data_IF_780916902874
#
_entry.id   IF_780916902874
#
_cell.length_a   1.000
_cell.length_b   1.000
_cell.length_c   1.000
_cell.angle_alpha   90.00
_cell.angle_beta   90.00
_cell.angle_gamma   90.00
#
_symmetry.space_group_name_H-M   'P 1'
#
loop_
_entity.id
_entity.type
_entity.pdbx_description
1 polymer ?
#
# COMPACT_ATOMS: atom_id res chain seq x y z
N UNK A 1 2.92 26.50 5.68
CA UNK A 1 2.60 26.05 4.84
C UNK A 1 3.75 25.64 3.61
N UNK A 2 4.60 26.56 3.53
CA UNK A 2 5.79 25.92 1.92
C UNK A 2 6.50 24.50 2.97
N UNK A 3 6.98 24.60 4.13
CA UNK A 3 7.84 23.76 4.54
C UNK A 3 6.93 22.32 4.91
N UNK A 4 5.89 22.43 5.10
CA UNK A 4 4.81 21.19 5.12
C UNK A 4 4.72 20.53 4.34
N UNK A 5 4.39 21.41 2.64
CA UNK A 5 4.02 21.20 1.53
C UNK A 5 5.38 20.13 0.79
N UNK A 6 6.93 21.37 0.85
CA UNK A 6 7.94 20.69 1.10
C UNK A 6 8.87 19.23 1.55
N UNK A 7 8.23 19.10 2.85
CA UNK A 7 8.46 17.93 3.40
C UNK A 7 7.14 16.56 3.06
N UNK A 8 6.31 16.89 2.07
CA UNK A 8 5.15 15.74 1.95
C UNK A 8 5.57 15.30 0.55
N UNK A 9 6.21 16.87 -0.31
CA UNK A 9 7.15 16.14 -1.68
C UNK A 9 8.41 15.21 -1.56
N UNK A 10 8.75 15.47 -0.08
CA UNK A 10 10.23 14.49 -0.33
C UNK A 10 9.53 13.66 0.69
N UNK A 11 8.62 13.42 0.97
CA UNK A 11 8.10 11.97 1.55
C UNK A 11 7.49 11.38 -0.25
N UNK A 12 6.88 11.31 -0.05
CA UNK A 12 6.12 11.40 -1.25
C UNK A 12 7.28 10.84 -2.52
N UNK A 13 8.18 11.31 -2.96
CA UNK A 13 9.37 11.15 -3.68
C UNK A 13 10.02 9.91 -3.25
N UNK A 14 10.35 9.79 -1.87
CA UNK A 14 10.84 8.85 -1.22
C UNK A 14 9.87 7.47 -1.08
N UNK A 15 8.46 7.19 -1.04
CA UNK A 15 7.97 6.19 -1.19
C UNK A 15 7.52 5.83 -2.94
N UNK A 16 7.91 6.97 -3.69
CA UNK A 16 7.44 6.14 -5.08
C UNK A 16 9.13 5.90 -5.60
N UNK A 17 10.09 6.23 -4.66
CA UNK A 17 11.48 6.12 -4.90
C UNK A 17 11.89 4.51 -5.73
N UNK A 18 12.57 4.02 -6.70
CA UNK A 18 12.67 2.54 -6.85
C UNK A 18 13.34 1.84 -5.89
N UNK A 19 13.63 2.31 -4.75
CA UNK A 19 14.44 1.23 -3.38
C UNK A 19 12.69 1.11 -2.78
N UNK A 20 12.62 1.85 -2.42
CA UNK A 20 11.30 1.75 -1.17
C UNK A 20 10.54 0.78 -2.24
N UNK A 21 9.74 0.97 -3.95
CA UNK A 21 8.78 0.32 -4.58
C UNK A 21 9.28 -0.81 -4.83
N UNK A 22 10.81 -1.43 -5.17
CA UNK A 22 11.38 -2.37 -5.18
C UNK A 22 11.27 -3.23 -4.12
N UNK A 23 11.62 -2.58 -2.57
CA UNK A 23 11.56 -3.59 -1.30
C UNK A 23 10.00 -4.03 -1.22
N UNK A 24 8.80 -3.60 -1.63
CA UNK A 24 7.58 -4.16 -1.71
C UNK A 24 7.16 -4.64 -1.94
N UNK A 25 7.91 -4.28 -3.46
CA UNK A 25 7.93 -6.02 -4.61
C UNK A 25 8.28 -6.80 -4.46
N UNK A 26 9.24 -6.94 -3.99
CA UNK A 26 10.12 -8.23 -3.21
C UNK A 26 9.47 -8.55 -2.32
N UNK A 27 8.94 -8.07 -1.49
CA UNK A 27 8.35 -8.51 -0.16
C UNK A 27 7.28 -9.27 -0.76
N UNK A 28 6.13 -8.37 -1.69
CA UNK A 28 5.25 -9.12 -2.50
C UNK A 28 5.42 -9.80 -2.82
N UNK A 29 6.23 -9.75 -4.06
CA UNK A 29 6.32 -11.05 -4.74
C UNK A 29 6.22 -12.37 -4.15
N UNK A 30 7.27 -12.35 -2.80
CA UNK A 30 7.78 -13.62 -2.07
C UNK A 30 6.67 -14.06 -0.93
N UNK A 31 5.60 -13.28 -0.78
CA UNK A 31 4.41 -13.26 -0.34
C UNK A 31 2.78 -13.35 -0.24
N UNK A 32 2.53 -12.82 -1.38
CA UNK A 32 1.31 -12.62 -2.48
C UNK A 32 0.68 -14.39 -2.27
N UNK A 33 1.53 -14.63 -2.72
CA UNK A 33 1.09 -16.62 -2.98
C UNK A 33 0.67 -17.34 -1.51
N UNK A 34 1.15 -16.54 -0.71
CA UNK A 34 1.27 -17.57 0.77
C UNK A 34 0.03 -16.79 1.63
N UNK A 35 -0.73 -15.12 0.64
CA UNK A 35 -2.09 -14.86 1.61
C UNK A 35 -3.12 -15.58 1.00
N UNK A 36 -4.31 -16.18 2.08
CA UNK A 36 -5.35 -16.35 1.73
C UNK A 36 -6.84 -14.74 1.60
N UNK A 37 -6.83 -14.43 0.16
CA UNK A 37 -7.52 -13.78 0.13
C UNK A 37 -8.91 -14.21 0.96
N UNK A 38 -9.51 -14.26 2.04
CA UNK A 38 -10.96 -14.22 2.66
C UNK A 38 -11.67 -12.71 2.66
N UNK A 39 -13.22 -13.10 2.76
CA UNK A 39 -13.36 -11.70 3.40
C UNK A 39 -13.21 -11.23 4.82
N UNK A 40 -13.06 -9.97 5.06
CA UNK A 40 -12.85 -9.44 6.10
C UNK A 40 -13.54 -9.88 7.53
N UNK A 41 -14.98 -10.09 6.99
CA UNK A 41 -16.08 -10.55 7.89
C UNK A 41 -16.04 -12.04 8.48
N UNK A 42 -15.29 -12.60 7.65
CA UNK A 42 -14.64 -13.93 7.82
C UNK A 42 -12.99 -14.03 9.05
N UNK A 43 -13.08 -15.19 9.53
CA UNK A 43 -11.83 -15.34 10.45
C UNK A 43 -10.54 -15.72 9.27
N UNK A 44 -10.22 -14.73 9.77
CA UNK A 44 -8.67 -14.76 9.02
C UNK A 44 -7.50 -15.61 9.62
N UNK A 45 -6.84 -16.02 8.51
CA UNK A 45 -5.77 -16.76 8.75
C UNK A 45 -4.37 -15.86 9.42
N UNK A 46 -4.03 -17.01 10.53
CA UNK A 46 -2.96 -16.33 11.24
C UNK A 46 -1.68 -15.92 10.82
N UNK A 47 -1.12 -16.70 9.17
CA UNK A 47 -0.23 -16.47 8.56
C UNK A 47 -0.41 -15.17 7.84
N UNK A 48 -1.96 -14.74 7.55
CA UNK A 48 -2.01 -13.18 6.93
C UNK A 48 -1.60 -11.95 7.97
N UNK A 49 -1.83 -12.00 9.19
CA UNK A 49 -1.60 -11.21 10.15
C UNK A 49 0.15 -11.29 10.39
N UNK A 50 0.52 -12.36 10.37
CA UNK A 50 2.12 -12.69 10.37
C UNK A 50 2.95 -11.98 9.28
N UNK A 51 2.51 -12.24 8.09
CA UNK A 51 2.61 -11.53 7.04
C UNK A 51 2.49 -10.37 7.10
N UNK A 52 1.31 -9.51 7.40
CA UNK A 52 0.90 -8.47 8.01
C UNK A 52 1.81 -7.42 8.51
N UNK A 53 2.12 -7.95 9.77
CA UNK A 53 3.27 -7.70 11.07
C UNK A 53 4.86 -7.44 10.12
N UNK A 54 4.94 -8.76 9.32
CA UNK A 54 6.40 -8.13 8.57
C UNK A 54 6.60 -7.09 7.46
N UNK A 55 5.17 -6.88 7.30
CA UNK A 55 4.95 -5.90 6.34
C UNK A 55 5.22 -4.54 6.65
N UNK A 56 4.36 -4.44 8.02
CA UNK A 56 4.48 -3.14 8.79
C UNK A 56 5.75 -2.88 9.43
N UNK A 57 6.75 -3.90 9.80
CA UNK A 57 8.19 -3.87 10.45
C UNK A 57 8.68 -3.35 9.02
N UNK A 58 9.04 -3.69 7.95
CA UNK A 58 9.57 -3.11 6.68
C UNK A 58 9.39 -1.58 6.11
N UNK A 59 8.28 -0.99 6.33
CA UNK A 59 7.65 0.03 6.14
C UNK A 59 8.16 0.86 7.45
N UNK A 60 7.90 0.67 8.51
CA UNK A 60 8.64 1.02 9.61
C UNK A 60 9.89 1.77 9.57
N UNK A 61 10.98 0.78 9.30
CA UNK A 61 12.35 0.42 8.50
C UNK A 61 12.60 1.29 8.22
N UNK A 62 12.22 0.87 6.75
CA UNK A 62 12.76 2.20 5.76
C UNK A 62 11.61 3.76 6.04
N UNK A 63 11.14 3.93 6.52
CA UNK A 63 10.65 5.58 7.16
C UNK A 63 11.58 5.83 8.49
N UNK A 64 11.78 5.19 9.29
CA UNK A 64 13.31 5.62 10.36
C UNK A 64 14.20 5.65 9.57
N UNK A 65 14.85 4.91 8.56
CA UNK A 65 16.17 5.50 7.70
C UNK A 65 15.60 6.60 7.14
N UNK A 66 14.49 7.07 6.56
CA UNK A 66 14.48 7.90 5.87
C UNK A 66 14.66 9.34 7.06
N UNK A 67 13.87 9.17 8.05
CA UNK A 67 14.10 10.36 9.17
C UNK A 67 14.95 10.91 9.25
N UNK A 68 15.84 9.54 9.58
CA UNK A 68 17.42 9.59 9.99
C UNK A 68 18.38 10.24 9.09
N UNK A 69 17.87 10.22 7.91
CA UNK A 69 18.61 10.32 6.75
C UNK A 69 18.00 11.96 6.54
N UNK A 70 17.26 12.44 6.24
CA UNK A 70 16.85 13.88 6.31
C UNK A 70 16.70 14.94 7.68
N UNK A 71 17.58 14.18 8.40
CA UNK A 71 17.34 15.20 9.89
C UNK A 71 16.24 15.07 10.25
N UNK A 72 14.91 14.60 10.36
CA UNK A 72 13.55 15.23 10.24
C UNK A 72 13.66 14.74 11.47
N UNK A 73 12.30 14.77 11.83
CA UNK A 73 11.85 14.45 13.63
C UNK A 73 10.51 13.55 13.06
N UNK A 74 9.78 12.05 13.70
CA UNK A 74 8.73 11.75 13.65
C UNK A 74 7.36 12.62 14.13
N UNK A 75 8.09 13.45 14.85
CA UNK A 75 6.79 14.41 15.35
C UNK A 75 6.54 15.18 13.80
N UNK A 76 7.42 15.58 12.94
CA UNK A 76 7.59 16.83 11.91
C UNK A 76 6.57 16.43 10.98
N UNK A 77 7.41 14.67 10.38
CA UNK A 77 6.41 14.03 9.41
C UNK A 77 4.98 13.96 9.90
N UNK A 78 4.51 13.26 10.95
CA UNK A 78 2.87 13.17 12.03
C UNK A 78 2.26 14.32 11.24
N UNK A 79 3.19 15.60 11.76
CA UNK A 79 2.03 16.97 11.56
C UNK A 79 2.10 17.38 10.05
N UNK A 80 2.71 16.96 9.32
CA UNK A 80 2.49 16.97 7.67
C UNK A 80 1.58 16.45 6.89
N UNK A 81 1.87 14.79 7.49
CA UNK A 81 0.80 14.14 6.86
C UNK A 81 -0.59 14.58 7.57
N UNK A 82 -0.68 14.70 8.62
CA UNK A 82 -2.41 15.65 9.33
C UNK A 82 -2.77 16.84 8.11
N UNK A 83 -1.48 17.32 8.18
CA UNK A 83 -1.78 18.87 7.41
C UNK A 83 -2.71 18.28 6.23
N UNK A 84 -2.06 17.26 5.51
CA UNK A 84 -2.07 16.87 3.84
C UNK A 84 -3.51 16.16 4.27
N UNK A 85 -3.99 15.61 5.05
CA UNK A 85 -4.91 14.76 4.84
C UNK A 85 -6.27 15.63 5.39
N UNK A 86 -5.93 16.63 5.99
CA UNK A 86 -7.24 17.92 6.18
C UNK A 86 -7.03 18.67 4.90
N UNK A 87 -6.06 19.02 3.93
CA UNK A 87 -6.14 19.82 3.16
C UNK A 87 -7.26 19.51 1.98
N UNK A 88 -7.99 20.75 1.69
CA UNK A 88 -9.22 20.75 0.45
C UNK A 88 -8.80 19.81 -0.61
N UNK A 89 -7.34 20.27 -1.19
CA UNK A 89 -7.21 19.32 -2.48
C UNK A 89 -6.86 17.96 -2.26
N UNK A 90 -7.21 17.28 -2.08
CA UNK A 90 -7.26 15.51 -2.10
C UNK A 90 -6.23 15.09 -2.80
N UNK A 91 -4.95 15.45 -2.97
CA UNK A 91 -3.94 14.61 -3.45
C UNK A 91 -3.81 13.60 -2.34
N UNK A 92 -3.98 12.79 -3.19
CA UNK A 92 -4.13 10.94 -3.43
C UNK A 92 -2.27 10.72 -3.31
N UNK A 93 -1.27 10.85 -2.30
CA UNK A 93 -0.04 10.75 -1.62
C UNK A 93 0.09 9.26 -1.78
N UNK A 94 0.95 8.66 -2.62
CA UNK A 94 0.96 7.29 -2.87
C UNK A 94 1.83 6.76 -1.27
N UNK A 95 2.44 7.37 -0.66
CA UNK A 95 2.98 7.81 0.62
C UNK A 95 2.11 7.35 2.02
N UNK A 96 0.83 8.33 1.80
CA UNK A 96 -0.64 8.16 2.52
C UNK A 96 -1.13 6.44 2.42
N UNK A 97 -0.93 5.84 1.60
CA UNK A 97 -1.74 4.59 0.91
C UNK A 97 -0.54 3.52 2.23
N UNK A 98 0.78 3.89 1.32
CA UNK A 98 1.62 2.48 2.40
C UNK A 98 1.68 3.34 3.84
N UNK A 99 1.30 3.96 4.29
CA UNK A 99 1.70 3.92 5.90
C UNK A 99 0.35 3.83 6.81
N UNK A 100 -1.14 3.81 5.36
CA UNK A 100 -2.33 3.21 6.45
C UNK A 100 -2.10 1.85 5.83
N UNK A 101 -1.34 0.97 4.74
CA UNK A 101 -1.58 -0.31 4.66
C UNK A 101 -0.26 -0.52 6.04
N UNK A 102 0.52 0.17 6.27
CA UNK A 102 1.61 -0.56 7.82
C UNK A 102 0.48 -0.28 8.68
N UNK A 103 -0.70 0.63 9.41
CA UNK A 103 -1.04 0.39 10.06
C UNK A 103 -2.57 -0.20 10.35
N UNK A 104 -3.43 -0.35 8.97
CA UNK A 104 -4.90 -0.58 8.50
C UNK A 104 -4.61 -2.25 7.98
N UNK A 105 -5.21 -3.25 8.98
CA UNK A 105 -5.07 -4.97 7.96
C UNK A 105 -5.90 -4.44 6.72
N UNK A 106 -6.94 -3.66 6.79
CA UNK A 106 -7.68 -4.11 5.53
C UNK A 106 -7.45 -3.30 4.59
N UNK A 107 -6.27 -2.49 4.67
CA UNK A 107 -5.79 -1.87 3.52
C UNK A 107 -4.68 -2.18 3.36
N UNK A 108 -3.97 -2.85 3.73
CA UNK A 108 -3.11 -3.78 3.64
C UNK A 108 -3.74 -5.35 2.76
N UNK A 109 -4.61 -5.51 3.17
CA UNK A 109 -4.75 -6.72 2.05
C UNK A 109 -5.39 -6.23 0.82
N UNK A 110 -6.25 -5.14 0.78
CA UNK A 110 -6.45 -4.46 -0.91
C UNK A 110 -5.22 -4.01 -1.61
N UNK A 111 -3.94 -3.83 -0.81
CA UNK A 111 -2.69 -3.62 -1.52
C UNK A 111 -2.27 -4.75 -1.90
N UNK A 112 -2.26 -5.79 -1.35
CA UNK A 112 -1.55 -7.25 -1.34
C UNK A 112 -2.28 -8.16 -2.63
N UNK A 113 -3.72 -7.87 -2.66
CA UNK A 113 -5.09 -7.98 -3.50
C UNK A 113 -4.40 -7.39 -5.22
N UNK A 114 -3.99 -6.11 -5.13
CA UNK A 114 -4.12 -5.43 -5.94
C UNK A 114 -2.51 -5.84 -6.80
N UNK A 115 -1.54 -5.80 -5.95
CA UNK A 115 0.04 -6.85 -6.42
C UNK A 115 -0.26 -8.33 -6.97
N UNK A 116 -1.41 -8.90 -6.35
CA UNK A 116 -1.54 -10.46 -6.83
C UNK A 116 -2.47 -10.00 -7.89
N UNK A 117 -3.25 -9.36 -8.52
CA UNK A 117 -4.01 -9.30 -9.73
C UNK A 117 -2.76 -8.82 -10.83
N UNK A 118 -2.13 -7.82 -10.68
CA UNK A 118 -1.27 -7.50 -11.54
C UNK A 118 -0.39 -8.27 -11.55
N UNK A 119 0.03 -9.34 -11.16
CA UNK A 119 1.37 -10.21 -10.93
C UNK A 119 0.70 -11.38 -11.60
N UNK A 120 -0.74 -11.54 -11.67
CA UNK A 120 -1.33 -12.53 -12.68
C UNK A 120 -1.66 -12.27 -13.93
N UNK A 121 -1.30 -11.12 -14.15
CA UNK A 121 -1.97 -10.58 -15.73
C UNK A 121 -2.31 -9.83 -15.75
N UNK A 122 -2.99 -9.12 -14.48
CA UNK A 122 -4.80 -8.04 -14.96
C UNK A 122 -5.90 -9.03 -14.69
N UNK A 123 -7.32 -8.38 -14.44
CA UNK A 123 -8.21 -8.89 -14.15
C UNK A 123 -8.45 -9.85 -15.59
N UNK A 124 -8.60 -11.09 -15.18
CA UNK A 124 -9.59 -11.93 -16.38
C UNK A 124 -10.76 -10.87 -17.08
N UNK A 125 -10.63 -10.38 -17.85
CA UNK A 125 -11.85 -9.63 -18.55
C UNK A 125 -12.16 -11.45 -19.00
N UNK A 126 -13.51 -11.97 -18.42
CA UNK A 126 -14.13 -12.92 -18.60
C UNK A 126 -14.98 -12.10 -19.83
N UNK A 127 -14.44 -12.86 -20.97
CA UNK A 127 -15.54 -12.72 -22.07
C UNK A 127 -16.48 -13.34 -21.54
N UNK A 128 -17.60 -12.66 -21.65
CA UNK A 128 -18.98 -13.02 -21.66
C UNK A 128 -18.80 -13.81 -22.95
N UNK A 129 -18.94 -14.77 -23.82
CA UNK A 129 -19.03 -15.59 -24.91
C UNK A 129 -20.62 -16.06 -24.29
N UNK A 130 -21.48 -15.59 -24.97
CA UNK A 130 -22.22 -16.46 -25.80
C UNK A 130 -23.44 -16.97 -25.00
N UNK A 131 -24.78 -16.40 -25.37
CA UNK A 131 -26.07 -16.91 -25.13
C UNK A 131 -27.35 -16.46 -26.74
N UNK A 132 -26.55 -16.74 -28.01
CA UNK A 132 -27.46 -16.73 -29.10
C UNK A 132 -28.40 -17.94 -28.89
N UNK A 133 -29.49 -17.98 -27.96
CA UNK A 133 -30.73 -18.61 -28.07
C UNK A 133 -31.44 -18.46 -29.42
N UNK A 134 -31.13 -19.00 -30.58
CA UNK A 134 -31.84 -19.37 -31.80
C UNK A 134 -32.67 -20.85 -31.27
N UNK A 135 -34.09 -20.28 -31.60
CA UNK A 135 -35.40 -21.24 -31.58
C UNK A 135 -36.39 -20.33 -32.26
N UNK A 136 -36.49 -21.50 -33.26
CA UNK A 136 -37.70 -21.44 -34.58
C UNK A 136 -39.43 -21.05 -34.21
#
# INVERSE_FOLDING_TARGET
>A
MAEQTEMLQKLEDFFCSPKFTCAIGDFMGENADKLAFVPLEQEQPLQNYDIFKAYASLVERQLEEFILGEGLTTKAVCDACTAAQNAESHSHLAAIDYLVASTDYESFMQLAYEHAVVAAGGPDEEEEEGAEAEAA
#
